data_IF_783616017227
#
_entry.id   IF_783616017227
#
_cell.length_a   1.000
_cell.length_b   1.000
_cell.length_c   1.000
_cell.angle_alpha   90.00
_cell.angle_beta   90.00
_cell.angle_gamma   90.00
#
_symmetry.space_group_name_H-M   'P 1'
#
loop_
_entity.id
_entity.type
_entity.pdbx_description
1 polymer ?
#
# COMPACT_ATOMS: atom_id res chain seq x y z
N UNK A 1 17.65 8.83 18.31
CA UNK A 1 15.92 8.46 18.36
C UNK A 1 15.65 7.39 17.33
N UNK A 2 15.25 6.36 17.53
CA UNK A 2 14.79 4.94 16.32
C UNK A 2 13.30 5.05 16.61
N UNK A 3 13.25 5.27 15.01
CA UNK A 3 11.74 4.84 14.90
C UNK A 3 11.47 3.65 14.12
N UNK A 4 10.45 2.68 15.21
CA UNK A 4 9.89 1.42 14.61
C UNK A 4 8.55 1.10 14.43
N UNK A 5 8.40 0.05 13.12
CA UNK A 5 6.90 -0.46 13.36
C UNK A 5 6.93 -1.45 14.57
N UNK A 6 5.92 -1.19 15.62
CA UNK A 6 5.82 -2.15 16.74
C UNK A 6 4.50 -3.19 16.47
N UNK A 7 3.69 -2.74 15.52
CA UNK A 7 2.49 -3.74 15.33
C UNK A 7 2.16 -3.76 13.95
N UNK A 8 1.51 -4.50 13.55
CA UNK A 8 1.05 -4.75 11.87
C UNK A 8 -0.21 -5.76 12.02
N UNK A 9 -0.93 -5.07 11.22
CA UNK A 9 -2.53 -6.01 11.13
C UNK A 9 -2.67 -5.41 9.64
N UNK A 10 -3.48 -6.78 8.95
CA UNK A 10 -4.29 -6.64 7.89
C UNK A 10 -5.64 -7.00 7.82
N UNK A 11 -6.38 -6.78 6.90
CA UNK A 11 -7.77 -7.30 7.29
C UNK A 11 -8.09 -7.28 5.32
N UNK A 12 -9.00 -8.67 5.22
CA UNK A 12 -9.36 -9.18 4.06
C UNK A 12 -11.10 -9.15 3.77
N UNK A 13 -11.69 -8.95 3.06
CA UNK A 13 -13.34 -9.55 3.53
C UNK A 13 -12.98 -10.83 2.87
N UNK A 14 -14.21 -11.47 3.28
CA UNK A 14 -14.11 -13.35 3.15
C UNK A 14 -14.65 -13.82 1.72
N UNK A 15 -15.32 -12.68 1.06
CA UNK A 15 -15.41 -13.08 -0.20
C UNK A 15 -14.61 -12.71 -1.33
N UNK A 16 -14.60 -13.53 -2.59
CA UNK A 16 -13.36 -13.46 -3.18
C UNK A 16 -14.18 -13.95 -4.87
N UNK A 17 -13.28 -12.96 -5.76
CA UNK A 17 -13.71 -13.26 -7.31
C UNK A 17 -12.38 -13.84 -8.28
N UNK A 18 -12.58 -15.02 -8.64
CA UNK A 18 -11.37 -16.07 -9.63
C UNK A 18 -11.37 -15.29 -10.59
N UNK A 19 -9.70 -15.57 -10.88
CA UNK A 19 -10.09 -15.03 -12.37
C UNK A 19 -10.20 -15.62 -13.60
N UNK A 20 -11.00 -17.01 -13.65
CA UNK A 20 -12.10 -17.71 -14.25
C UNK A 20 -13.35 -16.52 -14.29
N UNK A 21 -13.80 -16.22 -13.24
CA UNK A 21 -15.19 -15.36 -13.21
C UNK A 21 -14.45 -14.09 -14.03
N UNK A 22 -13.60 -13.20 -13.64
CA UNK A 22 -13.17 -11.92 -14.36
C UNK A 22 -13.14 -12.52 -15.67
N UNK A 23 -12.24 -13.65 -16.17
CA UNK A 23 -12.53 -13.91 -17.49
C UNK A 23 -13.63 -13.96 -18.46
N UNK A 24 -14.51 -14.76 -17.80
CA UNK A 24 -16.02 -14.34 -17.91
C UNK A 24 -16.41 -13.46 -18.32
N UNK A 25 -16.67 -12.21 -17.33
CA UNK A 25 -17.19 -11.27 -17.49
C UNK A 25 -16.24 -10.27 -18.22
N UNK A 26 -15.36 -10.22 -18.56
CA UNK A 26 -14.18 -9.30 -19.46
C UNK A 26 -14.56 -9.50 -20.58
N UNK A 27 -14.53 -11.00 -21.00
CA UNK A 27 -14.28 -11.50 -22.13
C UNK A 27 -12.89 -11.82 -22.12
N UNK A 28 -11.84 -11.43 -21.78
CA UNK A 28 -10.61 -11.61 -22.13
C UNK A 28 -9.95 -12.85 -21.59
N UNK A 29 -9.05 -13.85 -22.71
CA UNK A 29 -9.20 -15.35 -22.04
C UNK A 29 -8.58 -15.14 -20.63
N UNK A 30 -9.25 -16.39 -19.76
CA UNK A 30 -8.50 -16.67 -18.13
C UNK A 30 -6.97 -16.85 -18.77
N UNK A 31 -6.22 -17.44 -19.24
CA UNK A 31 -4.89 -17.44 -19.24
C UNK A 31 -4.12 -16.34 -19.56
N UNK A 32 -4.87 -15.29 -19.72
CA UNK A 32 -4.48 -13.57 -19.54
C UNK A 32 -4.64 -13.06 -18.62
N UNK A 33 -5.94 -13.45 -17.89
CA UNK A 33 -5.89 -12.36 -16.55
C UNK A 33 -5.29 -13.35 -15.73
N UNK A 34 -5.34 -14.69 -15.54
CA UNK A 34 -3.81 -15.54 -14.42
C UNK A 34 -2.75 -15.46 -14.45
N UNK A 35 -2.18 -15.24 -15.80
CA UNK A 35 -0.64 -15.91 -16.06
C UNK A 35 -0.14 -14.09 -16.43
N UNK A 36 -1.16 -13.40 -17.02
CA UNK A 36 -0.28 -12.40 -17.56
C UNK A 36 -0.56 -10.78 -16.34
N UNK A 37 -2.02 -11.11 -15.89
CA UNK A 37 -2.41 -10.16 -15.22
C UNK A 37 -1.80 -10.11 -13.81
N UNK A 38 -1.63 -11.51 -13.42
CA UNK A 38 -1.31 -12.17 -12.16
C UNK A 38 -2.43 -12.43 -11.37
N UNK A 39 -3.76 -12.35 -11.35
CA UNK A 39 -4.77 -12.42 -10.57
C UNK A 39 -5.28 -14.05 -10.89
N UNK A 40 -4.94 -14.89 -9.68
CA UNK A 40 -5.74 -16.14 -8.90
C UNK A 40 -6.90 -16.18 -8.95
N UNK A 41 -7.17 -15.05 -7.54
CA UNK A 41 -8.01 -14.83 -6.90
C UNK A 41 -7.48 -13.03 -6.15
N UNK A 42 -9.18 -12.32 -5.88
CA UNK A 42 -8.94 -11.30 -5.50
C UNK A 42 -10.05 -11.18 -4.29
N UNK A 43 -10.02 -10.49 -3.08
CA UNK A 43 -11.11 -10.03 -2.56
C UNK A 43 -11.80 -9.07 -2.44
N UNK A 44 -13.38 -9.18 -2.71
CA UNK A 44 -13.73 -8.16 -3.10
C UNK A 44 -15.25 -7.97 -1.47
N UNK A 45 -15.75 -7.13 -1.47
CA UNK A 45 -16.44 -6.26 -0.41
C UNK A 45 -18.07 -6.35 -0.62
N UNK A 46 -18.31 -7.10 0.15
CA UNK A 46 -20.30 -7.15 -0.22
C UNK A 46 -20.75 -5.41 -0.36
N UNK A 47 -21.71 -5.88 -1.09
CA UNK A 47 -22.46 -4.34 -0.81
C UNK A 47 -22.69 -3.56 0.42
N UNK A 48 -23.15 -4.00 1.14
CA UNK A 48 -23.86 -3.62 2.34
C UNK A 48 -22.55 -3.32 3.53
N UNK A 49 -21.69 -3.79 3.34
CA UNK A 49 -21.11 -4.40 4.30
C UNK A 49 -19.15 -4.10 3.90
N UNK A 50 -18.25 -4.03 5.18
CA UNK A 50 -16.45 -4.06 5.09
C UNK A 50 -16.53 -2.81 3.68
N UNK A 51 -16.73 -1.78 4.66
CA UNK A 51 -16.39 -0.42 4.00
C UNK A 51 -15.37 0.45 4.49
N UNK A 52 -14.92 1.05 4.07
CA UNK A 52 -13.38 1.21 3.77
C UNK A 52 -12.69 1.98 5.37
N UNK A 53 -13.72 2.41 6.82
CA UNK A 53 -13.54 2.47 7.78
C UNK A 53 -13.90 1.41 8.59
N UNK A 54 -14.55 0.21 8.20
CA UNK A 54 -15.06 -0.96 8.86
C UNK A 54 -13.18 -1.57 8.78
N UNK A 55 -13.23 -2.00 7.47
CA UNK A 55 -12.14 -2.78 7.64
C UNK A 55 -10.93 -1.99 8.12
N UNK A 56 -10.30 -0.58 7.73
CA UNK A 56 -9.71 -0.10 8.49
C UNK A 56 -9.49 0.05 10.28
N UNK A 57 -10.56 -0.11 10.63
CA UNK A 57 -10.52 -0.29 12.34
C UNK A 57 -10.64 -1.62 12.43
N UNK A 58 -10.68 -2.47 11.64
CA UNK A 58 -10.40 -4.36 11.73
C UNK A 58 -9.09 -3.88 11.69
N UNK A 59 -8.10 -3.32 11.20
CA UNK A 59 -6.63 -3.75 10.82
C UNK A 59 -5.96 -3.41 12.02
N UNK A 60 -6.85 -2.07 12.47
CA UNK A 60 -6.08 -1.12 13.26
C UNK A 60 -6.05 -1.83 14.54
N UNK A 61 -7.39 -2.73 15.11
CA UNK A 61 -7.40 -3.22 16.18
C UNK A 61 -6.32 -4.09 15.99
N UNK A 62 -5.97 -5.09 15.47
CA UNK A 62 -4.84 -5.79 15.10
C UNK A 62 -3.46 -5.51 15.50
N UNK A 63 -3.39 -5.08 14.79
CA UNK A 63 -2.02 -4.08 14.70
C UNK A 63 -2.03 -3.34 15.98
N UNK A 64 -2.81 -2.57 16.68
CA UNK A 64 -2.30 -2.18 18.39
C UNK A 64 -2.42 -3.84 19.22
N UNK A 65 -3.45 -4.60 19.18
CA UNK A 65 -2.99 -5.70 19.72
C UNK A 65 -1.71 -6.48 19.58
N UNK A 66 -1.27 -6.45 18.19
CA UNK A 66 0.22 -6.55 17.92
C UNK A 66 1.42 -6.09 18.89
N UNK A 67 0.73 -4.80 19.15
CA UNK A 67 1.98 -3.96 19.74
C UNK A 67 1.74 -3.80 20.84
N UNK A 68 0.44 -4.35 21.63
CA UNK A 68 0.25 -4.24 22.87
C UNK A 68 0.27 -2.64 23.60
N UNK A 69 -0.56 -1.16 22.63
CA UNK A 69 -0.78 -0.19 22.36
C UNK A 69 -2.70 -0.21 22.92
N UNK A 70 -2.91 0.72 23.81
CA UNK A 70 -3.56 1.06 24.00
C UNK A 70 -4.48 2.45 23.34
N UNK A 71 -5.14 2.09 22.34
CA UNK A 71 -5.83 3.25 21.65
C UNK A 71 -5.53 4.72 22.18
N UNK A 72 -5.62 4.76 23.46
CA UNK A 72 -5.47 5.95 24.13
C UNK A 72 -4.31 6.82 24.18
N UNK A 73 -3.29 6.06 24.05
CA UNK A 73 -1.60 6.18 24.06
C UNK A 73 -1.59 6.28 22.30
N UNK A 74 -2.38 6.44 21.33
CA UNK A 74 -2.33 7.40 20.47
C UNK A 74 -1.41 8.49 20.40
N UNK A 75 -1.06 9.42 19.64
CA UNK A 75 -0.59 10.55 19.65
C UNK A 75 -1.32 10.86 17.72
N UNK A 76 -1.02 10.20 17.19
CA UNK A 76 -1.66 10.70 15.80
C UNK A 76 -2.12 9.56 14.97
N UNK A 77 -3.28 9.65 14.15
CA UNK A 77 -3.73 8.39 13.17
C UNK A 77 -3.86 8.85 12.10
N UNK A 78 -3.28 8.36 10.98
CA UNK A 78 -3.17 8.85 9.62
C UNK A 78 -3.56 8.02 8.69
N UNK A 79 -4.92 8.38 8.28
CA UNK A 79 -4.80 7.20 6.86
C UNK A 79 -4.52 7.92 5.80
N UNK A 80 -4.36 6.49 4.71
CA UNK A 80 -3.18 7.13 3.92
C UNK A 80 -3.86 5.67 2.66
N UNK A 81 -4.84 5.12 3.04
CA UNK A 81 -5.93 4.20 2.04
C UNK A 81 -6.35 5.47 0.83
N UNK A 82 -7.40 4.53 -0.12
CA UNK A 82 -8.11 5.18 -0.91
C UNK A 82 -8.66 6.25 -0.75
N UNK A 83 -9.21 6.98 -1.78
CA UNK A 83 -9.82 7.85 -1.83
C UNK A 83 -11.64 7.72 -2.17
N UNK A 84 -11.65 6.70 -3.13
CA UNK A 84 -12.81 6.08 -2.84
C UNK A 84 -13.32 5.16 -1.35
N UNK A 85 -13.88 6.20 -0.51
CA UNK A 85 -14.01 5.56 0.91
C UNK A 85 -15.54 5.92 1.20
N UNK A 86 -16.09 5.12 2.59
CA UNK A 86 -17.46 5.83 2.82
C UNK A 86 -18.10 7.08 2.45
N UNK A 87 -17.92 8.25 2.45
CA UNK A 87 -18.47 9.39 1.76
C UNK A 87 -17.22 10.54 1.35
N UNK A 88 -17.67 11.09 0.32
CA UNK A 88 -16.86 12.29 -0.20
C UNK A 88 -16.80 13.25 0.70
N UNK A 89 -15.91 14.10 0.80
CA UNK A 89 -15.69 15.30 1.13
C UNK A 89 -15.92 15.12 2.96
N UNK A 90 -15.23 13.98 3.42
CA UNK A 90 -15.02 13.27 4.48
C UNK A 90 -13.37 13.11 5.31
N UNK A 91 -13.44 13.01 6.26
CA UNK A 91 -12.29 12.54 6.92
C UNK A 91 -12.31 11.03 8.07
N UNK A 92 -11.82 9.63 6.97
CA UNK A 92 -11.32 8.55 7.44
C UNK A 92 -10.90 8.36 8.81
N UNK A 93 -9.70 8.95 8.61
CA UNK A 93 -8.81 9.10 9.66
C UNK A 93 -9.75 9.64 11.08
N UNK A 94 -10.44 10.65 10.70
CA UNK A 94 -11.46 11.02 12.33
C UNK A 94 -12.25 9.97 12.59
N UNK A 95 -12.74 9.40 11.87
CA UNK A 95 -13.70 8.54 11.88
C UNK A 95 -13.29 7.28 12.43
N UNK A 96 -12.29 6.99 11.93
CA UNK A 96 -11.37 5.67 12.72
C UNK A 96 -10.78 6.12 13.78
N UNK A 97 -10.54 7.33 14.19
CA UNK A 97 -9.69 7.82 15.66
C UNK A 97 -10.71 7.68 16.52
N UNK A 98 -12.15 8.04 16.26
CA UNK A 98 -13.16 7.83 17.36
C UNK A 98 -13.78 6.50 17.32
N UNK A 99 -13.94 5.68 16.27
CA UNK A 99 -14.74 4.23 16.76
C UNK A 99 -13.48 3.79 17.55
N UNK A 100 -11.73 3.76 17.48
CA UNK A 100 -11.06 2.91 17.93
C UNK A 100 -10.82 3.19 19.39
N UNK A 101 -11.40 4.88 19.96
CA UNK A 101 -11.27 5.42 20.98
C UNK A 101 -9.91 5.79 21.41
N UNK A 102 -9.49 6.61 20.50
CA UNK A 102 -8.22 7.01 20.32
C UNK A 102 -8.03 8.31 20.67
N UNK A 103 -8.57 8.84 21.97
CA UNK A 103 -9.20 10.10 22.34
C UNK A 103 -8.03 11.19 22.70
N UNK A 104 -7.03 11.08 22.71
CA UNK A 104 -5.46 11.84 22.73
C UNK A 104 -4.98 12.25 21.51
N UNK A 105 -5.55 11.21 19.91
CA UNK A 105 -4.68 11.13 18.91
C UNK A 105 -5.65 12.39 18.34
N UNK A 106 -4.40 13.31 17.54
CA UNK A 106 -4.93 14.15 16.15
C UNK A 106 -5.12 13.02 14.96
N UNK A 107 -6.09 13.20 14.19
CA UNK A 107 -6.50 12.37 12.51
C UNK A 107 -5.96 13.48 11.62
N UNK A 108 -5.00 12.60 10.75
CA UNK A 108 -4.80 13.44 9.40
C UNK A 108 -4.99 12.19 8.72
N UNK A 109 -4.85 12.80 6.79
CA UNK A 109 -5.02 12.12 6.01
C UNK A 109 -3.18 12.68 4.84
N UNK A 110 -2.88 11.23 4.30
CA UNK A 110 -1.96 11.09 3.73
C UNK A 110 -2.25 10.43 2.67
N UNK A 111 -2.72 11.45 1.27
CA UNK A 111 -2.89 10.84 0.02
C UNK A 111 -1.79 10.45 -1.25
N UNK A 112 -1.74 9.59 -1.63
CA UNK A 112 -0.54 9.06 -2.36
C UNK A 112 -0.74 8.22 -3.47
N UNK A 113 -1.98 7.66 -3.51
CA UNK A 113 -2.53 6.61 -3.84
C UNK A 113 -1.91 5.03 -3.52
N UNK A 114 -1.86 4.39 -4.28
CA UNK A 114 -0.87 2.63 -4.41
C UNK A 114 0.31 2.71 -3.29
N UNK A 115 0.88 4.25 -3.76
CA UNK A 115 2.25 4.87 -3.37
C UNK A 115 2.35 5.35 -1.48
N UNK A 116 1.58 5.00 -1.11
CA UNK A 116 0.59 5.75 0.23
C UNK A 116 1.74 5.24 1.55
N UNK A 117 2.00 3.55 1.42
CA UNK A 117 2.45 2.72 2.92
C UNK A 117 3.95 3.52 2.97
N UNK A 118 4.45 3.67 1.95
CA UNK A 118 6.45 4.38 2.27
C UNK A 118 5.93 5.92 2.69
N UNK A 119 5.14 6.24 1.85
CA UNK A 119 5.21 7.60 2.33
C UNK A 119 4.74 8.20 3.66
N UNK A 120 3.51 7.83 3.89
CA UNK A 120 3.09 7.39 5.12
C UNK A 120 4.48 7.41 6.18
N UNK A 121 4.44 6.58 6.47
CA UNK A 121 6.09 5.82 6.73
C UNK A 121 7.11 7.19 7.29
N UNK A 122 7.03 7.16 6.41
CA UNK A 122 8.19 8.91 5.60
C UNK A 122 7.83 9.95 6.51
N UNK A 123 6.25 10.50 6.16
CA UNK A 123 6.00 11.52 7.16
C UNK A 123 5.83 11.13 8.64
N UNK A 124 5.46 9.80 9.05
CA UNK A 124 5.56 9.99 10.27
C UNK A 124 6.49 9.64 11.42
N UNK A 125 7.67 9.21 10.43
CA UNK A 125 9.09 9.14 10.95
C UNK A 125 9.32 10.46 11.30
N UNK A 126 9.07 11.44 10.26
CA UNK A 126 9.41 12.76 10.34
C UNK A 126 8.95 13.25 11.59
N UNK A 127 7.61 13.48 11.74
CA UNK A 127 6.73 13.88 13.07
C UNK A 127 7.41 13.17 13.99
N UNK A 128 7.66 11.84 14.70
CA UNK A 128 8.39 11.32 15.67
C UNK A 128 9.43 11.84 16.09
N UNK A 129 10.30 12.06 15.27
CA UNK A 129 11.59 12.81 15.14
C UNK A 129 11.56 14.15 15.20
N UNK A 130 10.71 15.17 15.26
CA UNK A 130 10.80 16.72 15.23
C UNK A 130 9.81 16.94 16.12
N UNK A 131 8.86 15.91 16.66
CA UNK A 131 7.70 16.92 17.68
C UNK A 131 7.39 16.28 18.68
N UNK A 132 6.96 16.19 19.54
CA UNK A 132 6.32 16.03 21.16
C UNK A 132 5.63 14.97 20.96
N UNK A 133 5.37 13.66 20.10
CA UNK A 133 4.86 12.79 19.93
C UNK A 133 5.75 11.03 19.86
N UNK A 134 5.10 10.24 20.41
CA UNK A 134 5.85 8.87 20.81
C UNK A 134 5.34 7.60 19.84
N UNK A 135 4.00 7.47 19.40
CA UNK A 135 2.67 6.39 19.26
C UNK A 135 1.83 7.17 17.80
N UNK A 136 2.13 6.66 16.84
CA UNK A 136 1.59 6.40 15.61
C UNK A 136 0.72 5.28 15.14
N UNK A 137 -0.80 5.61 14.67
CA UNK A 137 -1.20 4.70 14.23
C UNK A 137 -0.72 5.35 12.37
N UNK A 138 -0.63 3.97 11.54
CA UNK A 138 -0.61 4.51 9.93
C UNK A 138 -2.11 3.13 9.53
N UNK A 139 -2.97 3.68 8.96
CA UNK A 139 -3.99 2.46 8.57
C UNK A 139 -4.66 3.34 6.95
N UNK A 140 -4.76 2.59 6.38
CA UNK A 140 -5.83 2.50 4.93
C UNK A 140 -6.06 0.98 4.84
N UNK A 141 -6.80 1.53 4.10
CA UNK A 141 -7.90 0.82 2.90
C UNK A 141 -8.62 0.96 1.84
N UNK A 142 -8.49 0.05 0.99
CA UNK A 142 -8.93 0.27 -0.37
C UNK A 142 -10.12 -0.71 -0.72
N UNK A 143 -11.18 -0.21 -1.44
CA UNK A 143 -12.44 -0.64 -2.00
C UNK A 143 -12.51 -0.50 -3.22
N UNK A 144 -11.65 -0.21 -4.12
CA UNK A 144 -11.87 0.61 -5.29
C UNK A 144 -11.70 -0.31 -6.46
N UNK A 145 -11.91 -1.75 -6.43
CA UNK A 145 -12.79 -2.79 -6.93
C UNK A 145 -14.25 -2.44 -7.42
N UNK A 146 -15.10 -1.83 -6.34
CA UNK A 146 -16.06 -1.26 -6.72
C UNK A 146 -16.35 -0.39 -8.06
N UNK A 147 -14.93 0.21 -8.71
CA UNK A 147 -14.89 1.10 -9.42
C UNK A 147 -14.63 0.40 -11.20
N UNK A 148 -13.89 -1.01 -10.89
CA UNK A 148 -13.87 -1.40 -11.63
C UNK A 148 -15.11 -1.84 -12.64
N UNK A 149 -14.58 -1.40 -14.59
CA UNK A 149 -15.87 -1.70 -14.98
C UNK A 149 -15.21 -2.80 -16.11
N UNK A 150 -15.41 -4.13 -15.49
CA UNK A 150 -14.76 -5.74 -16.91
C UNK A 150 -14.99 -5.30 -18.26
N UNK A 151 -16.31 -4.63 -18.46
CA UNK A 151 -16.51 -4.22 -20.26
C UNK A 151 -15.71 -3.36 -20.71
N UNK A 152 -14.83 -2.54 -19.60
CA UNK A 152 -13.89 -1.60 -20.51
C UNK A 152 -12.93 -2.05 -20.67
N UNK A 153 -12.15 -2.13 -21.68
CA UNK A 153 -10.66 -3.06 -22.31
C UNK A 153 -9.47 -1.88 -21.59
N UNK A 154 -10.15 -0.81 -22.09
CA UNK A 154 -8.63 0.20 -21.99
C UNK A 154 -8.21 0.69 -20.41
N UNK A 155 -8.96 -0.12 -19.60
CA UNK A 155 -8.56 -0.30 -17.79
C UNK A 155 -8.42 -1.67 -17.40
N UNK A 156 -8.47 -2.45 -18.50
CA UNK A 156 -8.20 -3.77 -17.88
C UNK A 156 -6.62 -4.16 -16.88
N UNK A 157 -6.14 -3.06 -16.83
CA UNK A 157 -4.90 -3.44 -15.92
C UNK A 157 -5.41 -3.23 -14.38
N UNK A 158 -6.67 -2.47 -14.51
CA UNK A 158 -7.31 -2.40 -13.28
C UNK A 158 -8.26 -3.30 -12.82
N UNK A 159 -8.23 -4.79 -13.80
CA UNK A 159 -9.48 -5.77 -13.32
C UNK A 159 -8.46 -6.43 -11.60
N UNK A 160 -7.51 -6.77 -11.62
CA UNK A 160 -6.34 -6.88 -10.63
C UNK A 160 -6.69 -6.09 -9.29
N UNK A 161 -7.71 -4.85 -9.11
CA UNK A 161 -8.01 -4.52 -8.02
C UNK A 161 -8.46 -5.17 -6.99
N UNK A 162 -7.92 -5.21 -5.56
CA UNK A 162 -8.98 -6.22 -4.87
C UNK A 162 -9.26 -5.38 -3.79
N UNK A 163 -9.82 -6.13 -2.34
CA UNK A 163 -10.21 -4.84 -0.96
C UNK A 163 -9.45 -5.47 -0.06
N UNK A 164 -9.14 -4.45 0.76
CA UNK A 164 -8.44 -4.93 2.06
C UNK A 164 -8.41 -3.79 2.66
N UNK A 165 -7.51 -3.33 4.08
CA UNK A 165 -7.10 -2.97 4.56
C UNK A 165 -5.66 -3.44 5.23
N UNK A 166 -5.20 -2.23 5.83
CA UNK A 166 -3.75 -2.71 6.59
C UNK A 166 -3.61 -1.74 7.56
N UNK A 167 -2.78 -1.62 8.91
CA UNK A 167 -2.53 -0.66 9.76
C UNK A 167 -1.00 -0.88 10.75
N UNK A 168 -0.10 0.07 10.19
CA UNK A 168 0.91 -0.19 11.29
C UNK A 168 0.73 0.66 12.17
N UNK A 169 1.41 0.04 13.63
CA UNK A 169 1.94 1.24 15.08
C UNK A 169 3.03 1.54 14.45
N UNK A 170 3.41 3.03 14.87
CA UNK A 170 5.02 3.21 15.02
C UNK A 170 4.99 4.00 16.03
N UNK A 171 6.22 3.66 16.48
CA UNK A 171 6.61 4.16 17.75
C UNK A 171 8.30 4.65 17.67
N UNK A 172 8.43 5.50 18.83
CA UNK A 172 9.87 6.36 18.48
C UNK A 172 10.60 5.61 19.64
N UNK A 173 11.60 4.87 19.47
CA UNK A 173 12.09 4.25 20.66
C UNK A 173 13.33 5.11 20.81
N UNK A 174 13.73 5.44 22.62
CA UNK A 174 14.96 5.90 22.65
C UNK A 174 16.07 4.66 22.71
N UNK A 175 16.63 4.70 21.26
CA UNK A 175 17.48 3.93 20.79
C UNK A 175 18.81 4.41 20.65
N UNK A 176 19.61 4.14 21.19
CA UNK A 176 21.32 3.83 20.84
C UNK A 176 21.49 4.22 19.41
N UNK A 177 22.64 5.24 18.62
CA UNK A 177 23.38 5.27 17.33
C UNK A 177 22.89 4.19 16.77
N UNK A 178 21.91 4.71 15.75
CA UNK A 178 21.91 3.83 14.27
C UNK A 178 22.36 2.30 14.25
N UNK A 179 23.60 2.30 14.46
CA UNK A 179 25.09 1.42 14.57
C UNK A 179 25.43 0.20 15.31
N UNK A 180 24.79 0.44 16.97
CA UNK A 180 24.90 -0.76 17.43
C UNK A 180 23.97 -1.89 17.30
N UNK A 181 24.34 -2.57 16.57
CA UNK A 181 23.86 -3.63 16.21
C UNK A 181 22.71 -4.37 17.07
N UNK A 182 23.49 -4.61 18.24
CA UNK A 182 23.64 -5.94 19.24
C UNK A 182 21.96 -5.52 19.92
N UNK A 183 22.11 -4.32 20.79
CA UNK A 183 21.68 -4.45 22.14
C UNK A 183 20.71 -3.61 22.91
N UNK A 184 20.10 -3.25 22.41
CA UNK A 184 18.88 -2.40 22.80
C UNK A 184 17.53 -2.55 21.60
N UNK A 185 16.96 -3.41 21.91
CA UNK A 185 16.28 -4.11 21.57
C UNK A 185 14.69 -4.30 22.64
N UNK A 186 14.43 -3.55 23.03
CA UNK A 186 12.81 -3.54 23.92
C UNK A 186 12.01 -4.99 23.81
N UNK A 187 12.31 -5.78 22.59
CA UNK A 187 11.35 -7.23 22.60
C UNK A 187 10.29 -6.44 21.14
N UNK A 188 9.73 -5.39 21.50
CA UNK A 188 8.51 -5.25 20.92
C UNK A 188 8.80 -4.83 19.02
N UNK A 189 9.86 -4.40 18.60
CA UNK A 189 9.60 -3.84 17.67
C UNK A 189 9.36 -5.23 16.32
N UNK A 190 8.54 -4.80 15.69
CA UNK A 190 8.55 -5.58 14.33
C UNK A 190 9.99 -5.10 13.44
N UNK A 191 9.73 -3.71 12.78
CA UNK A 191 10.56 -3.76 12.47
C UNK A 191 11.18 -2.61 12.66
N UNK A 192 12.71 -2.22 12.40
CA UNK A 192 13.42 -0.54 12.42
C UNK A 192 12.93 0.01 11.25
N UNK A 193 12.39 1.34 11.46
CA UNK A 193 12.86 1.70 9.80
C UNK A 193 13.62 2.59 9.64
N UNK A 194 14.26 2.46 8.82
CA UNK A 194 15.78 3.21 8.09
C UNK A 194 15.08 4.55 7.37
N UNK A 195 15.98 4.43 6.12
CA UNK A 195 15.37 5.95 5.50
C UNK A 195 14.44 5.65 4.43
N UNK A 196 14.07 6.73 4.11
CA UNK A 196 12.72 6.73 2.52
C UNK A 196 13.15 7.23 1.44
N UNK A 197 12.30 7.31 0.20
CA UNK A 197 12.83 7.82 -1.00
C UNK A 197 11.51 8.23 -1.78
N UNK A 198 11.47 9.48 -2.33
CA UNK A 198 9.75 9.25 -3.36
C UNK A 198 10.46 10.64 -3.96
N UNK A 199 9.72 10.29 -5.31
CA UNK A 199 10.01 10.93 -6.49
C UNK A 199 8.30 10.87 -7.36
N UNK A 200 8.01 12.27 -8.29
CA UNK A 200 6.77 12.34 -8.71
C UNK A 200 6.78 12.72 -10.41
N UNK A 201 6.39 12.30 -11.00
CA UNK A 201 6.11 12.81 -12.79
C UNK A 201 4.97 13.21 -12.86
N UNK A 202 4.30 14.74 -12.69
CA UNK A 202 2.72 14.72 -12.67
C UNK A 202 2.71 14.96 -13.96
N UNK A 203 3.55 14.65 -15.24
CA UNK A 203 3.04 14.67 -16.14
C UNK A 203 2.25 13.21 -16.86
N UNK A 204 1.97 12.45 -15.50
CA UNK A 204 1.02 10.97 -15.62
C UNK A 204 -0.49 11.80 -15.23
N UNK A 205 -0.78 13.13 -14.45
CA UNK A 205 -1.96 12.84 -13.04
C UNK A 205 -3.06 12.65 -13.95
N UNK A 206 -3.31 12.87 -15.35
CA UNK A 206 -4.43 12.16 -15.42
C UNK A 206 -4.54 11.57 -16.66
N UNK A 207 -4.02 10.36 -15.92
CA UNK A 207 -3.83 8.90 -16.89
C UNK A 207 -4.71 8.06 -16.76
N UNK A 208 -5.07 7.74 -15.55
CA UNK A 208 -6.40 7.25 -14.61
C UNK A 208 -7.22 8.25 -13.67
N UNK A 209 -8.28 8.06 -14.01
CA UNK A 209 -9.47 8.92 -13.68
C UNK A 209 -10.19 8.40 -13.23
N UNK A 210 -11.57 8.97 -12.45
CA UNK A 210 -12.61 8.57 -12.76
C UNK A 210 -13.30 9.59 -12.95
N UNK A 211 -14.19 9.61 -14.54
CA UNK A 211 -14.56 10.75 -15.29
C UNK A 211 -14.92 12.18 -14.90
N UNK A 212 -15.97 11.62 -13.78
CA UNK A 212 -17.40 11.91 -13.22
C UNK A 212 -17.30 12.01 -11.77
N UNK A 213 -17.65 13.17 -10.62
CA UNK A 213 -18.20 13.21 -9.39
C UNK A 213 -17.24 14.28 -8.65
N UNK A 214 -16.37 14.64 -9.49
CA UNK A 214 -15.21 16.03 -8.75
C UNK A 214 -15.81 17.32 -9.93
N UNK A 215 -15.23 18.00 -9.07
CA UNK A 215 -15.65 19.94 -9.47
C UNK A 215 -15.70 19.33 -11.05
N UNK A 216 -14.83 19.04 -11.89
CA UNK A 216 -14.60 19.37 -13.74
C UNK A 216 -16.32 18.69 -13.95
N UNK A 217 -16.46 17.75 -13.32
CA UNK A 217 -17.73 17.30 -13.78
C UNK A 217 -18.57 16.38 -12.87
N UNK A 218 -19.53 17.10 -11.88
CA UNK A 218 -20.26 16.85 -10.72
C UNK A 218 -21.13 15.57 -11.21
N UNK A 219 -21.50 15.04 -10.23
CA UNK A 219 -22.55 14.11 -10.39
C UNK A 219 -24.01 14.13 -10.59
N UNK A 220 -24.90 13.66 -11.83
CA UNK A 220 -25.65 14.15 -12.54
C UNK A 220 -26.58 12.77 -12.86
N UNK A 221 -28.20 12.53 -13.56
CA UNK A 221 -28.35 11.96 -14.28
C UNK A 221 -27.84 11.26 -14.96
N UNK A 222 -27.36 12.36 -16.14
CA UNK A 222 -26.68 12.01 -17.33
C UNK A 222 -25.57 11.23 -17.16
N UNK A 223 -24.05 11.79 -15.86
CA UNK A 223 -22.98 10.98 -16.00
C UNK A 223 -23.47 9.58 -14.81
N UNK A 224 -24.46 9.33 -14.43
CA UNK A 224 -24.71 8.14 -14.09
C UNK A 224 -25.39 6.93 -15.38
N UNK A 225 -26.20 7.80 -16.18
CA UNK A 225 -26.47 6.67 -17.01
C UNK A 225 -25.13 6.77 -18.45
N UNK A 226 -24.13 7.55 -18.49
CA UNK A 226 -23.10 7.43 -19.07
C UNK A 226 -22.23 6.44 -18.22
N UNK A 227 -22.05 6.10 -17.18
CA UNK A 227 -21.41 4.77 -16.57
C UNK A 227 -20.25 5.75 -16.60
N UNK A 228 -20.20 6.90 -16.07
CA UNK A 228 -18.83 7.60 -15.72
C UNK A 228 -18.29 7.85 -14.24
N UNK A 229 -18.84 6.81 -13.40
CA UNK A 229 -18.23 6.58 -12.00
C UNK A 229 -17.05 5.42 -11.97
N UNK A 230 -16.98 5.29 -12.68
CA UNK A 230 -15.99 4.00 -12.79
C UNK A 230 -14.57 4.48 -13.46
N UNK A 231 -13.32 3.94 -12.52
CA UNK A 231 -12.17 3.82 -13.39
C UNK A 231 -12.27 3.87 -14.63
N UNK A 232 -11.35 4.49 -15.17
CA UNK A 232 -10.80 4.95 -17.19
C UNK A 232 -9.28 5.61 -16.90
N UNK A 233 -9.08 4.88 -18.22
CA UNK A 233 -7.73 5.72 -18.70
C UNK A 233 -8.33 6.23 -20.03
N UNK A 234 -8.25 7.40 -20.30
CA UNK A 234 -8.55 8.29 -21.22
C UNK A 234 -7.45 8.12 -22.38
N UNK A 235 -6.18 7.91 -22.64
CA UNK A 235 -5.71 7.66 -23.57
C UNK A 235 -4.62 5.94 -22.98
N UNK A 236 -5.03 5.28 -23.07
CA UNK A 236 -4.05 3.75 -22.96
C UNK A 236 -3.03 3.54 -23.71
N UNK A 237 -2.73 4.39 -24.80
CA UNK A 237 -1.78 3.79 -25.74
C UNK A 237 -0.55 4.84 -25.32
N UNK A 238 -1.08 5.94 -25.32
CA UNK A 238 -0.10 7.17 -24.50
C UNK A 238 0.46 7.07 -23.65
N UNK A 239 -0.25 6.01 -21.99
CA UNK A 239 0.09 6.08 -20.95
C UNK A 239 1.57 5.10 -21.50
N UNK A 240 0.82 4.48 -21.68
CA UNK A 240 2.19 2.90 -22.21
C UNK A 240 3.15 3.33 -22.58
N UNK A 241 3.07 4.11 -23.76
CA UNK A 241 3.90 4.27 -24.38
C UNK A 241 5.24 5.21 -23.75
N UNK A 242 4.73 6.34 -23.01
CA UNK A 242 5.62 7.23 -21.76
C UNK A 242 5.87 6.34 -20.47
N UNK A 243 4.98 5.82 -19.71
CA UNK A 243 5.14 4.91 -18.72
C UNK A 243 6.26 3.87 -19.05
N UNK A 244 6.28 3.16 -20.06
CA UNK A 244 7.05 2.09 -20.03
C UNK A 244 8.42 2.13 -19.76
N UNK A 245 8.97 2.91 -20.26
CA UNK A 245 10.41 3.60 -20.39
C UNK A 245 10.98 3.70 -19.28
N UNK A 246 9.87 4.99 -18.46
CA UNK A 246 10.38 5.34 -17.06
C UNK A 246 10.20 4.77 -15.82
N UNK A 247 9.26 3.49 -15.50
CA UNK A 247 8.56 3.06 -14.49
C UNK A 247 9.79 2.03 -13.94
N UNK A 248 10.09 1.14 -14.60
CA UNK A 248 11.24 0.10 -13.71
C UNK A 248 12.57 1.73 -13.53
N UNK A 249 12.99 2.28 -14.44
CA UNK A 249 14.15 3.06 -13.88
C UNK A 249 13.39 4.27 -12.37
N UNK A 250 12.60 4.54 -12.11
CA UNK A 250 11.72 5.09 -10.92
C UNK A 250 11.89 4.53 -9.97
N UNK A 251 11.18 3.13 -10.16
CA UNK A 251 11.69 1.77 -8.93
C UNK A 251 12.70 1.79 -8.35
N UNK A 252 13.67 1.00 -9.34
CA UNK A 252 15.26 1.29 -8.77
C UNK A 252 15.75 2.71 -8.41
N UNK A 253 15.85 3.62 -8.96
CA UNK A 253 15.77 5.64 -8.33
C UNK A 253 15.82 5.32 -6.83
N UNK A 254 14.29 5.20 -6.47
CA UNK A 254 13.59 5.09 -5.07
C UNK A 254 14.30 4.22 -3.98
N UNK A 255 14.35 3.10 -4.41
CA UNK A 255 15.02 1.92 -3.80
C UNK A 255 16.64 2.35 -3.63
N UNK A 256 17.23 2.67 -4.64
CA UNK A 256 18.76 2.92 -4.57
C UNK A 256 18.64 4.45 -3.72
N UNK A 257 18.04 5.45 -3.50
CA UNK A 257 18.52 6.64 -2.57
C UNK A 257 17.48 6.07 -1.32
N UNK A 258 17.17 4.91 -0.76
CA UNK A 258 16.59 4.94 0.44
C UNK A 258 17.60 3.65 0.78
N UNK A 259 18.33 2.88 -0.16
CA UNK A 259 19.04 2.14 0.22
C UNK A 259 20.34 3.04 0.78
N UNK A 260 20.69 3.83 -0.33
CA UNK A 260 21.97 4.94 0.14
C UNK A 260 21.62 5.74 1.57
N UNK A 261 20.90 6.29 1.78
CA UNK A 261 20.17 7.28 2.78
C UNK A 261 20.29 6.64 4.07
N UNK A 262 20.30 4.97 3.76
CA UNK A 262 20.25 3.95 4.92
C UNK A 262 21.85 3.57 5.20
N UNK A 263 22.55 3.57 4.48
CA UNK A 263 24.25 3.73 4.29
C UNK A 263 24.31 2.21 3.68
N UNK A 264 23.61 1.70 3.12
CA UNK A 264 23.63 0.14 2.61
C UNK A 264 23.57 0.13 1.09
N UNK A 265 23.37 -0.92 -0.18
CA UNK A 265 23.45 -0.98 -1.33
C UNK A 265 22.41 -2.17 -1.76
N UNK A 266 22.23 -2.62 -2.67
CA UNK A 266 21.35 -3.29 -3.20
C UNK A 266 21.47 -5.07 -2.47
N UNK A 267 22.69 -5.38 -2.32
CA UNK A 267 23.64 -6.53 -2.05
C UNK A 267 23.50 -6.49 -0.76
N UNK A 268 23.22 -5.73 0.32
CA UNK A 268 22.28 -5.95 1.27
C UNK A 268 20.75 -6.40 1.51
N UNK A 269 20.01 -6.37 0.79
CA UNK A 269 18.61 -6.37 0.70
C UNK A 269 18.56 -7.89 0.71
N UNK A 270 16.78 -7.95 1.61
CA UNK A 270 16.67 -9.62 1.65
C UNK A 270 15.54 -9.56 1.15
N UNK A 271 14.50 -8.77 1.13
CA UNK A 271 13.64 -9.12 0.96
C UNK A 271 12.77 -7.44 -0.10
N UNK A 272 11.48 -7.55 -0.72
CA UNK A 272 10.82 -6.51 -1.13
C UNK A 272 9.52 -6.73 -1.22
N UNK A 273 8.38 -5.90 -0.43
CA UNK A 273 7.02 -5.75 -0.36
C UNK A 273 7.42 -4.79 -1.27
N UNK A 274 6.97 -5.66 -2.46
CA UNK A 274 6.48 -4.47 -4.09
C UNK A 274 4.93 -4.56 -4.02
N UNK A 275 4.39 -3.08 -4.73
CA UNK A 275 2.81 -3.15 -4.72
C UNK A 275 3.15 -3.87 -6.42
N UNK A 276 1.48 -4.70 -6.30
CA UNK A 276 1.28 -5.54 -6.66
C UNK A 276 1.03 -5.41 -8.43
N UNK A 277 1.33 -5.97 -9.13
CA UNK A 277 1.32 -5.33 -10.43
C UNK A 277 1.34 -7.04 -11.72
N UNK A 278 1.54 -6.67 -12.97
CA UNK A 278 1.89 -7.97 -13.97
C UNK A 278 3.03 -8.97 -13.12
N UNK A 279 2.91 -10.05 -13.07
CA UNK A 279 4.13 -11.09 -12.64
C UNK A 279 5.85 -10.54 -13.52
N UNK A 280 5.67 -10.58 -15.10
CA UNK A 280 6.66 -10.41 -15.32
C UNK A 280 7.64 -9.09 -15.14
N UNK A 281 6.67 -7.85 -14.80
CA UNK A 281 6.97 -6.70 -14.26
C UNK A 281 7.71 -6.58 -12.83
N UNK A 282 7.11 -7.26 -11.91
CA UNK A 282 7.57 -7.69 -10.59
C UNK A 282 8.91 -8.91 -10.38
N UNK A 283 8.64 -9.79 -11.32
CA UNK A 283 10.31 -10.58 -11.17
C UNK A 283 11.46 -9.55 -11.82
N UNK A 284 10.49 -8.77 -12.54
CA UNK A 284 11.68 -7.91 -13.51
C UNK A 284 12.76 -6.70 -12.52
N UNK A 285 11.79 -6.32 -11.80
CA UNK A 285 11.94 -5.55 -10.12
C UNK A 285 12.52 -6.20 -9.43
N UNK A 286 12.56 -7.31 -8.88
CA UNK A 286 13.31 -8.32 -7.73
C UNK A 286 14.64 -8.73 -8.66
N UNK A 287 14.82 -8.83 -9.80
CA UNK A 287 15.94 -9.23 -10.90
C UNK A 287 16.95 -8.46 -10.71
N UNK A 288 16.59 -6.95 -11.29
CA UNK A 288 16.96 -5.60 -11.08
C UNK A 288 18.14 -5.36 -10.10
N UNK A 289 17.31 -5.64 -8.97
CA UNK A 289 17.63 -5.56 -7.89
C UNK A 289 18.75 -6.24 -7.23
N UNK A 290 18.90 -7.25 -7.99
CA UNK A 290 19.48 -8.66 -7.42
C UNK A 290 18.98 -10.05 -6.73
N UNK A 291 17.54 -9.91 -6.37
CA UNK A 291 16.87 -10.53 -5.88
C UNK A 291 16.23 -11.81 -6.45
N UNK A 292 16.16 -13.03 -6.11
CA UNK A 292 15.34 -14.05 -6.48
C UNK A 292 13.63 -13.60 -6.40
N UNK A 293 13.22 -13.38 -7.35
CA UNK A 293 11.76 -13.34 -7.31
C UNK A 293 11.36 -14.60 -6.98
N UNK A 294 11.10 -15.31 -6.50
CA UNK A 294 10.72 -17.07 -6.23
C UNK A 294 10.85 -16.84 -4.53
N UNK A 295 11.60 -16.28 -3.77
CA UNK A 295 12.50 -16.55 -2.12
C UNK A 295 11.78 -14.68 -1.38
N UNK A 296 12.49 -13.71 -2.46
CA UNK A 296 13.14 -12.55 -1.76
C UNK A 296 12.09 -11.23 -2.04
N UNK A 297 10.67 -11.78 -2.36
CA UNK A 297 9.33 -11.04 -2.15
C UNK A 297 7.75 -12.10 -2.21
N UNK A 298 6.97 -11.06 -1.71
CA UNK A 298 5.81 -12.07 -2.40
C UNK A 298 4.82 -11.65 -3.41
N UNK A 299 4.34 -12.74 -3.84
CA UNK A 299 3.61 -11.70 -5.18
C UNK A 299 1.90 -12.23 -4.73
N UNK A 300 1.21 -11.31 -4.67
CA UNK A 300 0.32 -11.20 -4.17
C UNK A 300 -0.89 -11.64 -5.21
N UNK A 301 -1.10 -12.84 -6.07
CA UNK A 301 -1.97 -13.11 -6.87
C UNK A 301 -3.06 -13.68 -6.52
N UNK A 302 -3.42 -13.74 -4.89
CA UNK A 302 -4.26 -14.10 -4.37
C UNK A 302 -5.42 -13.27 -3.42
N UNK A 303 -4.82 -11.93 -3.42
CA UNK A 303 -5.27 -10.45 -3.06
C UNK A 303 -5.72 -9.57 -3.93
N UNK A 304 -5.10 -9.42 -5.12
CA UNK A 304 -4.76 -8.55 -6.26
C UNK A 304 -4.30 -7.34 -5.83
N UNK A 305 -4.50 -6.30 -6.45
CA UNK A 305 -3.98 -5.06 -6.16
C UNK A 305 -4.38 -4.13 -4.88
N UNK A 306 -3.97 -4.00 -3.77
CA UNK A 306 -5.19 -3.28 -2.69
C UNK A 306 -4.34 -2.23 -2.28
N UNK A 307 -3.83 -1.43 -3.69
CA UNK A 307 -3.48 -0.18 -3.37
C UNK A 307 -2.27 -0.20 -1.76
N UNK A 308 -2.21 0.76 -1.27
CA UNK A 308 -1.20 1.05 -0.15
C UNK A 308 -1.07 0.66 0.74
N UNK A 309 -2.08 -1.40 0.78
CA UNK A 309 -2.49 -2.14 1.74
C UNK A 309 -1.46 -3.14 1.25
N UNK A 310 -0.60 -3.23 -0.02
CA UNK A 310 -0.05 -4.46 -0.50
C UNK A 310 1.25 -4.94 0.07
N UNK A 311 2.31 -3.38 0.50
CA UNK A 311 3.12 -4.19 1.22
C UNK A 311 2.89 -4.51 3.01
N UNK A 312 2.03 -4.03 3.53
CA UNK A 312 1.69 -4.97 4.06
C UNK A 312 1.19 -6.25 4.35
N UNK A 313 0.49 -6.81 3.22
CA UNK A 313 0.21 -7.76 3.01
C UNK A 313 1.61 -8.84 2.85
N UNK A 314 2.06 -8.29 2.15
CA UNK A 314 3.76 -8.56 1.31
C UNK A 314 4.20 -8.93 2.64
N UNK A 315 4.59 -8.35 3.43
CA UNK A 315 5.02 -8.42 4.76
C UNK A 315 4.82 -9.70 5.60
N UNK A 316 3.00 -9.49 6.01
CA UNK A 316 2.58 -10.28 6.62
C UNK A 316 2.95 -12.04 6.31
N UNK A 317 2.58 -12.04 4.34
CA UNK A 317 2.46 -13.20 3.90
C UNK A 317 4.19 -13.67 3.87
N UNK A 318 5.23 -12.53 4.08
CA UNK A 318 6.66 -12.74 3.56
C UNK A 318 6.65 -13.71 5.25
N UNK A 319 6.93 -12.67 5.85
CA UNK A 319 6.66 -13.57 7.52
C UNK A 319 6.10 -15.14 7.29
N UNK A 320 4.86 -15.15 7.22
CA UNK A 320 4.14 -16.51 6.98
C UNK A 320 4.47 -17.56 6.13
N UNK A 321 5.05 -17.75 5.58
CA UNK A 321 6.20 -18.31 4.29
C UNK A 321 7.05 -18.15 4.44
N UNK A 322 8.07 -18.02 5.44
CA UNK A 322 9.43 -17.94 6.20
C UNK A 322 10.54 -17.26 4.66
N UNK A 323 9.91 -16.75 4.23
CA UNK A 323 10.45 -15.54 2.79
C UNK A 323 11.18 -14.36 3.49
N UNK A 324 10.74 -13.90 4.81
CA UNK A 324 11.30 -12.61 6.01
C UNK A 324 11.44 -12.96 6.86
N UNK A 325 12.66 -13.20 7.32
CA UNK A 325 13.40 -13.83 8.82
C UNK A 325 13.83 -12.48 9.47
N UNK A 326 13.59 -12.67 10.77
CA UNK A 326 14.28 -11.84 11.68
C UNK A 326 16.00 -11.47 11.31
N UNK A 327 16.12 -10.54 11.20
CA UNK A 327 17.70 -10.01 10.88
C UNK A 327 17.94 -9.43 9.43
N UNK A 328 16.49 -9.61 8.33
CA UNK A 328 16.44 -9.19 7.35
C UNK A 328 16.16 -7.90 6.92
N UNK A 329 17.04 -6.83 5.69
CA UNK A 329 16.84 -6.09 5.24
C UNK A 329 15.77 -5.97 3.71
N UNK A 330 14.28 -5.32 4.25
CA UNK A 330 13.46 -5.17 3.47
C UNK A 330 13.12 -3.81 3.25
N UNK A 331 12.38 -3.52 1.79
CA UNK A 331 11.90 -2.77 1.41
C UNK A 331 10.57 -2.84 0.97
N UNK A 332 9.92 -1.42 1.88
CA UNK A 332 8.53 -1.12 0.86
C UNK A 332 9.11 -0.15 -0.23
N UNK A 333 8.42 -1.45 -1.96
CA UNK A 333 8.27 -0.38 -2.67
C UNK A 333 6.96 0.42 -3.35
N UNK A 334 6.86 1.11 -3.61
CA UNK A 334 5.74 1.37 -4.66
C UNK A 334 5.41 2.52 -5.29
N UNK A 335 4.14 2.08 -6.27
CA UNK A 335 4.20 3.30 -7.31
C UNK A 335 2.52 3.23 -7.48
N UNK A 336 1.93 4.99 -7.24
CA UNK A 336 0.86 4.65 -7.15
C UNK A 336 0.70 5.69 -8.68
N UNK A 337 -0.77 5.69 -9.09
CA UNK A 337 -0.88 6.98 -10.37
C UNK A 337 -0.81 8.00 -9.95
N UNK A 338 -0.15 8.96 -11.01
CA UNK A 338 -0.20 10.26 -10.84
C UNK A 338 1.77 10.72 -11.74
N UNK A 339 2.68 9.87 -11.80
CA UNK A 339 2.67 8.76 -10.69
C UNK A 339 3.79 9.20 -9.80
N UNK A 340 3.90 8.76 -8.64
CA UNK A 340 4.55 8.51 -7.99
C UNK A 340 5.11 7.61 -7.63
N UNK A 341 6.35 7.24 -7.08
CA UNK A 341 7.34 6.03 -6.86
C UNK A 341 7.84 6.42 -5.36
N UNK A 342 8.05 5.42 -4.35
CA UNK A 342 8.72 5.62 -3.33
C UNK A 342 8.83 4.34 -2.57
N UNK A 343 9.80 4.48 -1.92
CA UNK A 343 10.96 3.51 -1.12
C UNK A 343 10.81 3.86 0.48
N UNK A 344 10.91 2.49 0.93
CA UNK A 344 11.45 3.00 2.73
C UNK A 344 12.01 1.79 2.99
N UNK A 345 13.23 1.86 3.67
CA UNK A 345 14.09 0.62 3.88
C UNK A 345 14.16 0.34 5.50
N UNK A 346 13.70 -1.17 5.69
CA UNK A 346 13.45 -1.76 7.22
C UNK A 346 14.25 -2.40 7.66
N UNK A 347 14.23 -2.53 8.72
CA UNK A 347 15.24 -3.84 9.31
C UNK A 347 14.18 -4.68 9.91
N UNK A 348 14.03 -5.56 9.64
CA UNK A 348 12.94 -7.08 10.17
C UNK A 348 13.60 -7.52 11.64
N UNK A 349 12.03 -7.61 12.52
CA UNK A 349 12.89 -7.96 13.67
C UNK A 349 12.37 -9.50 14.18
N UNK A 350 11.25 -9.79 13.60
CA UNK A 350 10.36 -10.57 13.63
C UNK A 350 8.73 -10.85 14.63
#
# INVERSE_FOLDING_TARGET
>A
MTVSITGLGTYVPDETITGEAIAAESGIPEEVVVEKMGVREKHVCPPDDDHATDMSVTAAERALADADVDPADLDVVVYHGSEYKDHVVWSAAAAITDRLGATNAYATESYTLCAGAPIALRQVTAQLETEPIDTALLVAASREEDLVDYGNEDSSFMFNFGSGASAFVVEATDGGSVNDEADRFDGRARATVRASAAQTDGSFAGDVVMPAGGSKRPPSEETVREGLHTLDVPDPDGMKERLGPVSLPAYLSVADTALERSGLDRDDLDFVALTHMKRSFHERVLDELGLDPGSDGYYLDEFGHVQSVDQALALERGVETERLEPGDLGCLLAAGTGYTWSATVIRWRG
#
